data_IF_648810083250
#
_entry.id   IF_648810083250
#
_cell.length_a   1.000
_cell.length_b   1.000
_cell.length_c   1.000
_cell.angle_alpha   90.00
_cell.angle_beta   90.00
_cell.angle_gamma   90.00
#
_symmetry.space_group_name_H-M   'P 1'
#
loop_
_entity.id
_entity.type
_entity.pdbx_description
1 polymer ?
#
# COMPACT_ATOMS: atom_id res chain seq x y z
N UNK A 1 -41.96 2.34 61.82
CA UNK A 1 -41.07 1.38 62.63
C UNK A 1 -41.20 0.18 61.38
N UNK A 2 -40.73 -1.17 61.72
CA UNK A 2 -40.19 -2.36 60.53
C UNK A 2 -39.76 -1.84 59.27
N UNK A 3 -38.53 -1.95 59.23
CA UNK A 3 -37.38 -2.78 58.21
C UNK A 3 -38.06 -4.15 57.67
N UNK A 4 -37.68 -4.11 55.99
CA UNK A 4 -37.54 -5.42 56.00
C UNK A 4 -36.50 -5.25 54.87
N UNK A 5 -35.16 -5.90 54.69
CA UNK A 5 -34.18 -5.99 53.34
C UNK A 5 -34.69 -6.57 52.63
N UNK A 6 -34.08 -6.38 51.12
CA UNK A 6 -33.44 -6.95 50.27
C UNK A 6 -32.63 -7.14 49.45
N UNK A 7 -31.73 -7.86 49.80
CA UNK A 7 -30.11 -7.45 49.35
C UNK A 7 -29.84 -7.70 47.75
N UNK A 8 -29.03 -6.52 47.01
CA UNK A 8 -28.40 -6.60 45.99
C UNK A 8 -27.50 -7.96 45.46
N UNK A 9 -27.30 -8.72 44.33
CA UNK A 9 -26.23 -9.73 44.20
C UNK A 9 -24.98 -9.30 44.74
N UNK A 10 -23.88 -9.39 45.05
CA UNK A 10 -22.69 -9.12 45.27
C UNK A 10 -21.99 -10.35 44.10
N UNK A 11 -21.60 -9.14 42.94
CA UNK A 11 -20.44 -10.11 42.20
C UNK A 11 -19.27 -10.57 42.69
N UNK A 12 -18.86 -11.56 42.83
CA UNK A 12 -17.88 -12.07 43.54
C UNK A 12 -16.46 -12.04 42.31
N UNK A 13 -15.87 -10.81 42.86
CA UNK A 13 -14.38 -11.20 41.76
C UNK A 13 -13.56 -13.03 42.38
N UNK A 14 -13.22 -13.33 41.13
CA UNK A 14 -12.70 -14.76 41.26
C UNK A 14 -11.20 -14.15 40.53
N UNK A 15 -10.29 -14.03 41.81
CA UNK A 15 -9.25 -13.93 41.18
C UNK A 15 -8.51 -15.41 40.73
N UNK A 16 -8.29 -15.60 39.34
CA UNK A 16 -7.47 -16.52 39.46
C UNK A 16 -5.99 -15.99 38.89
N UNK A 17 -4.93 -15.69 39.89
CA UNK A 17 -3.69 -16.07 40.00
C UNK A 17 -2.76 -17.32 38.48
N UNK A 18 -2.51 -16.59 37.43
CA UNK A 18 -1.69 -17.33 36.66
C UNK A 18 -0.55 -17.57 37.34
N UNK A 19 0.07 -18.78 38.02
CA UNK A 19 1.31 -18.71 38.09
C UNK A 19 2.25 -18.78 36.92
N UNK A 20 3.69 -18.68 37.00
CA UNK A 20 4.81 -18.62 36.26
C UNK A 20 4.73 -20.31 35.61
N UNK A 21 4.11 -19.99 34.29
CA UNK A 21 4.80 -21.11 33.21
C UNK A 21 6.11 -20.78 32.50
N UNK A 22 7.03 -21.36 33.31
CA UNK A 22 8.52 -21.29 32.62
C UNK A 22 8.20 -21.63 31.55
N UNK A 23 8.96 -21.32 29.99
CA UNK A 23 9.53 -21.98 28.83
C UNK A 23 10.54 -22.84 29.08
N UNK A 24 9.73 -23.94 28.59
CA UNK A 24 10.65 -25.03 28.51
C UNK A 24 12.30 -24.90 27.76
N UNK A 25 12.96 -24.27 28.13
CA UNK A 25 14.69 -24.31 27.85
C UNK A 25 15.18 -25.88 27.47
N UNK A 26 15.17 -25.97 26.38
CA UNK A 26 15.79 -27.04 25.73
C UNK A 26 17.19 -27.24 25.28
N UNK A 27 18.06 -27.35 26.54
CA UNK A 27 19.04 -27.85 26.63
C UNK A 27 19.35 -29.10 26.60
N UNK A 28 20.24 -29.95 25.62
CA UNK A 28 21.13 -31.28 25.74
C UNK A 28 20.70 -32.10 25.54
N UNK A 29 21.63 -32.63 24.38
CA UNK A 29 22.20 -34.12 24.42
C UNK A 29 22.65 -34.36 23.08
N UNK A 30 23.72 -35.23 22.94
CA UNK A 30 24.73 -35.67 23.22
C UNK A 30 25.56 -36.12 22.66
N UNK A 31 27.01 -35.45 22.70
CA UNK A 31 27.95 -35.96 21.51
C UNK A 31 28.60 -37.42 21.79
N UNK A 32 28.47 -38.44 20.80
CA UNK A 32 29.36 -39.24 20.83
C UNK A 32 30.49 -39.44 20.11
N UNK A 33 31.15 -38.88 20.67
CA UNK A 33 32.84 -39.06 19.68
C UNK A 33 33.32 -40.40 19.70
N UNK A 34 33.72 -40.51 18.30
CA UNK A 34 35.17 -41.18 18.25
C UNK A 34 36.66 -40.19 17.56
N UNK A 35 37.34 -40.23 18.05
CA UNK A 35 38.87 -39.71 17.71
C UNK A 35 39.50 -39.84 16.24
N UNK A 36 39.70 -38.68 15.86
CA UNK A 36 41.08 -38.62 15.26
C UNK A 36 41.89 -37.37 15.07
N UNK A 37 42.80 -37.02 15.12
CA UNK A 37 43.85 -35.60 15.87
C UNK A 37 43.53 -34.93 14.33
N UNK A 38 44.19 -33.22 14.40
CA UNK A 38 44.78 -32.87 13.92
C UNK A 38 44.54 -31.05 14.17
N UNK A 39 45.37 -30.78 14.82
CA UNK A 39 45.35 -29.34 15.30
C UNK A 39 45.53 -28.43 14.20
N UNK A 40 45.08 -27.38 14.66
CA UNK A 40 44.89 -25.52 13.96
C UNK A 40 44.41 -24.49 14.93
N UNK A 41 45.55 -23.56 15.09
CA UNK A 41 45.11 -22.12 16.42
C UNK A 41 43.78 -21.56 16.42
N UNK A 42 43.22 -21.34 17.84
CA UNK A 42 42.44 -20.35 17.44
C UNK A 42 43.21 -19.12 17.78
N UNK A 43 42.82 -18.37 16.62
CA UNK A 43 42.47 -16.66 16.92
C UNK A 43 41.36 -16.07 17.26
N UNK A 44 41.09 -15.20 18.09
CA UNK A 44 40.43 -14.22 18.22
C UNK A 44 39.43 -14.04 16.91
N UNK A 45 37.89 -14.00 17.17
CA UNK A 45 37.13 -13.39 15.81
C UNK A 45 35.76 -13.03 16.76
N UNK A 46 35.50 -11.79 17.48
CA UNK A 46 34.30 -10.76 17.76
C UNK A 46 34.41 -9.82 16.81
N UNK A 47 33.31 -9.33 16.37
CA UNK A 47 32.61 -8.55 15.40
C UNK A 47 32.78 -9.37 13.66
N UNK A 48 31.64 -9.95 13.44
CA UNK A 48 31.25 -9.34 11.83
C UNK A 48 30.76 -8.44 11.72
N UNK A 49 30.68 -7.35 11.42
CA UNK A 49 30.28 -6.16 10.43
C UNK A 49 29.22 -6.85 9.81
N UNK A 50 28.47 -6.89 9.18
CA UNK A 50 27.33 -6.83 8.20
C UNK A 50 28.35 -5.94 7.10
N UNK A 51 29.29 -6.68 6.22
CA UNK A 51 29.44 -5.40 4.90
C UNK A 51 28.32 -5.82 3.42
N UNK A 52 28.04 -5.05 3.57
CA UNK A 52 26.76 -4.74 2.19
C UNK A 52 27.84 -5.19 1.01
N UNK A 53 27.65 -6.49 0.51
CA UNK A 53 28.35 -6.69 -0.39
C UNK A 53 27.44 -5.94 -1.68
N UNK A 54 28.05 -5.10 -1.89
CA UNK A 54 27.51 -4.85 -3.67
C UNK A 54 28.00 -5.64 -4.44
N UNK A 55 26.41 -6.53 -4.65
CA UNK A 55 26.51 -7.02 -5.75
C UNK A 55 26.58 -6.59 -6.79
N UNK A 56 27.83 -6.20 -7.83
CA UNK A 56 27.44 -6.30 -9.16
C UNK A 56 26.76 -7.44 -10.26
N UNK A 57 26.19 -7.38 -10.65
CA UNK A 57 25.24 -8.20 -11.40
C UNK A 57 24.96 -7.63 -12.44
N UNK A 58 25.31 -8.26 -13.56
CA UNK A 58 25.03 -8.16 -15.00
C UNK A 58 23.69 -8.05 -15.24
N UNK A 59 23.08 -7.66 -14.55
CA UNK A 59 20.99 -7.60 -14.58
C UNK A 59 20.72 -6.64 -14.67
N UNK A 60 20.39 -5.69 -15.62
CA UNK A 60 19.38 -4.53 -15.72
C UNK A 60 19.39 -3.32 -14.37
N UNK A 61 20.28 -4.24 -13.99
CA UNK A 61 20.25 -3.08 -12.25
C UNK A 61 20.37 -1.90 -11.97
N UNK A 62 21.50 -1.32 -13.62
CA UNK A 62 21.76 0.34 -13.17
C UNK A 62 20.28 1.21 -13.59
N UNK A 63 20.72 2.50 -13.18
CA UNK A 63 19.68 3.21 -13.23
C UNK A 63 19.33 3.61 -14.78
N UNK A 64 20.40 3.20 -15.36
CA UNK A 64 20.20 3.30 -16.77
C UNK A 64 20.50 4.80 -17.65
N UNK A 65 19.56 5.39 -17.94
CA UNK A 65 19.32 6.75 -18.70
C UNK A 65 19.01 7.63 -17.69
N UNK A 66 18.46 7.48 -16.39
CA UNK A 66 17.90 8.54 -15.32
C UNK A 66 18.68 8.91 -14.27
N UNK A 67 18.78 9.71 -13.37
CA UNK A 67 19.41 10.42 -12.59
C UNK A 67 19.28 9.42 -11.11
N UNK A 68 18.26 9.19 -10.78
CA UNK A 68 17.52 7.94 -9.67
C UNK A 68 17.24 6.90 -10.12
N UNK A 69 16.87 5.91 -8.99
CA UNK A 69 16.59 4.80 -9.21
C UNK A 69 14.81 5.38 -8.86
N UNK A 70 14.57 5.84 -8.14
CA UNK A 70 13.21 6.06 -7.99
C UNK A 70 12.76 6.73 -9.48
N UNK A 71 13.02 7.46 -10.10
CA UNK A 71 12.98 8.28 -11.45
C UNK A 71 12.78 7.22 -12.36
N UNK A 72 13.56 6.37 -12.71
CA UNK A 72 13.56 5.11 -13.46
C UNK A 72 12.20 4.26 -13.39
N UNK A 73 11.94 3.73 -11.69
CA UNK A 73 10.73 2.72 -11.39
C UNK A 73 9.49 3.57 -11.51
N UNK A 74 9.29 4.97 -11.48
CA UNK A 74 8.54 5.77 -11.76
C UNK A 74 8.25 5.49 -13.34
N UNK A 75 9.20 5.97 -13.98
CA UNK A 75 9.01 6.04 -15.33
C UNK A 75 8.89 4.36 -16.45
N UNK A 76 9.79 3.15 -15.21
CA UNK A 76 9.16 1.82 -15.43
C UNK A 76 7.69 1.29 -15.11
N UNK A 77 6.46 2.35 -14.68
CA UNK A 77 5.27 1.39 -14.24
C UNK A 77 4.80 1.00 -15.69
N UNK A 78 4.88 1.45 -17.12
CA UNK A 78 4.09 0.78 -17.88
C UNK A 78 4.70 -0.25 -18.30
N UNK A 79 5.56 -0.56 -18.06
CA UNK A 79 6.46 -1.98 -18.56
C UNK A 79 6.17 -2.73 -17.05
N UNK A 80 6.35 -2.84 -16.07
CA UNK A 80 5.64 -3.27 -14.70
C UNK A 80 4.58 -3.56 -14.91
N UNK A 81 3.15 -2.65 -15.35
CA UNK A 81 2.19 -3.08 -14.96
C UNK A 81 1.90 -4.44 -16.32
N UNK A 82 2.19 -3.91 -17.62
CA UNK A 82 2.28 -5.06 -18.70
C UNK A 82 2.50 -6.78 -18.28
N UNK A 83 3.57 -6.21 -17.50
CA UNK A 83 4.49 -7.14 -17.05
C UNK A 83 3.93 -8.67 -15.79
N UNK A 84 3.22 -7.37 -14.78
CA UNK A 84 2.38 -7.71 -14.11
C UNK A 84 1.07 -8.67 -14.45
N UNK A 85 0.53 -8.02 -15.37
CA UNK A 85 -0.52 -8.68 -16.02
C UNK A 85 -0.06 -10.08 -16.59
N UNK A 86 1.13 -9.89 -17.76
CA UNK A 86 1.42 -10.90 -18.44
C UNK A 86 1.49 -12.58 -17.90
N UNK A 87 0.66 -13.51 -18.82
CA UNK A 87 -0.27 -14.68 -18.73
C UNK A 87 -1.00 -15.08 -18.12
N UNK A 88 -2.03 -13.73 -17.05
CA UNK A 88 -2.79 -14.13 -16.36
C UNK A 88 -4.20 -13.07 -17.13
N UNK A 89 -4.12 -12.30 -17.33
CA UNK A 89 -5.36 -11.62 -18.39
C UNK A 89 -5.27 -12.26 -19.88
N UNK A 90 -6.67 -13.07 -20.35
CA UNK A 90 -6.68 -12.83 -21.28
C UNK A 90 -7.98 -11.95 -22.22
N UNK A 91 -7.42 -10.85 -22.94
CA UNK A 91 -8.32 -10.12 -23.13
C UNK A 91 -8.70 -10.07 -24.38
N UNK A 92 -8.95 -11.24 -24.98
CA UNK A 92 -9.37 -12.11 -26.27
C UNK A 92 -11.19 -12.60 -25.72
N UNK A 93 -11.04 -13.18 -24.19
CA UNK A 93 -12.12 -14.22 -23.69
C UNK A 93 -12.82 -13.00 -22.56
N UNK A 94 -12.10 -12.14 -22.20
CA UNK A 94 -12.67 -11.32 -20.76
C UNK A 94 -12.13 -12.15 -19.51
N UNK A 95 -10.95 -13.20 -19.45
CA UNK A 95 -10.52 -13.29 -18.59
C UNK A 95 -9.28 -13.79 -17.73
N UNK A 96 -9.29 -13.51 -15.83
CA UNK A 96 -8.26 -13.20 -15.17
C UNK A 96 -7.89 -14.99 -14.72
N UNK A 97 -6.83 -15.21 -15.00
CA UNK A 97 -6.27 -16.65 -14.44
C UNK A 97 -5.23 -16.52 -13.85
N UNK A 98 -5.08 -16.67 -12.43
CA UNK A 98 -4.24 -16.72 -10.85
C UNK A 98 -4.24 -17.80 -10.62
N UNK A 99 -3.47 -18.81 -10.96
CA UNK A 99 -2.82 -20.02 -10.79
C UNK A 99 -2.33 -20.10 -9.45
N UNK A 100 -1.51 -19.36 -8.88
CA UNK A 100 -1.02 -19.07 -7.26
C UNK A 100 -2.18 -18.91 -6.79
N UNK A 101 -3.34 -18.99 -6.85
CA UNK A 101 -4.76 -18.99 -5.95
C UNK A 101 -5.53 -20.08 -6.35
N UNK A 102 -5.50 -20.37 -7.83
CA UNK A 102 -6.61 -21.32 -8.36
C UNK A 102 -7.29 -22.50 -7.04
N UNK A 103 -6.21 -23.46 -6.64
CA UNK A 103 -6.61 -24.49 -5.76
C UNK A 103 -7.68 -24.10 -4.55
N UNK A 104 -7.22 -22.81 -4.32
CA UNK A 104 -7.91 -22.41 -2.90
C UNK A 104 -9.41 -21.67 -3.17
N UNK A 105 -9.68 -21.51 -4.68
CA UNK A 105 -10.61 -20.36 -5.30
C UNK A 105 -12.12 -21.08 -4.55
N UNK A 106 -12.59 -22.30 -4.31
CA UNK A 106 -13.51 -22.97 -3.80
C UNK A 106 -13.65 -22.72 -1.81
N UNK A 107 -12.36 -22.59 -1.62
CA UNK A 107 -12.40 -21.75 -0.10
C UNK A 107 -12.40 -20.45 0.01
N UNK A 108 -12.01 -19.75 -0.84
CA UNK A 108 -12.03 -18.21 -0.48
C UNK A 108 -13.71 -17.79 -1.26
N UNK A 109 -14.05 -18.65 -2.16
CA UNK A 109 -15.47 -17.93 -2.27
C UNK A 109 -16.83 -18.54 -1.06
N UNK A 110 -16.22 -19.71 -0.49
CA UNK A 110 -16.95 -19.88 0.61
C UNK A 110 -16.97 -18.68 1.78
N UNK A 111 -15.75 -17.74 1.58
CA UNK A 111 -15.56 -17.09 2.89
C UNK A 111 -16.87 -16.13 3.22
N UNK A 112 -16.77 -15.35 4.81
CA UNK A 112 -17.98 -14.30 4.75
C UNK A 112 -17.12 -13.07 4.83
N UNK A 113 -15.88 -12.84 4.97
CA UNK A 113 -14.95 -11.59 4.89
C UNK A 113 -14.02 -11.49 4.52
N UNK A 114 -13.85 -10.74 3.98
CA UNK A 114 -11.64 -10.44 3.21
C UNK A 114 -11.56 -9.22 3.99
N UNK A 115 -10.00 -9.51 5.40
CA UNK A 115 -9.44 -8.73 5.71
C UNK A 115 -8.31 -8.55 4.60
N UNK A 116 -7.75 -7.32 4.33
CA UNK A 116 -6.17 -7.02 3.67
C UNK A 116 -5.94 -6.52 4.36
N UNK A 117 -4.52 -6.82 5.07
CA UNK A 117 -3.70 -6.00 6.02
C UNK A 117 -2.10 -6.05 5.38
N UNK A 118 -1.79 -4.51 5.53
CA UNK A 118 -0.53 -4.02 4.97
C UNK A 118 -0.02 -2.83 5.95
N UNK A 119 1.25 -2.29 5.33
CA UNK A 119 1.85 -1.20 5.88
C UNK A 119 2.02 -0.12 4.99
N UNK A 120 2.15 1.37 5.62
CA UNK A 120 2.20 2.43 4.76
C UNK A 120 1.67 2.49 3.49
N UNK A 121 2.45 2.35 2.34
CA UNK A 121 2.08 2.47 1.03
C UNK A 121 1.20 0.84 0.32
N UNK A 122 1.31 0.07 0.83
CA UNK A 122 0.53 -1.23 0.89
C UNK A 122 -0.26 -1.43 1.69
N UNK A 123 -0.53 -0.68 2.38
CA UNK A 123 -2.00 -0.55 3.00
C UNK A 123 -2.98 0.41 2.69
N UNK A 124 -2.34 1.69 1.85
CA UNK A 124 -2.92 2.29 0.94
C UNK A 124 -3.57 1.81 -0.56
N UNK A 125 -2.75 0.40 -0.95
CA UNK A 125 -3.25 -0.23 -1.97
C UNK A 125 -4.26 -1.05 -1.37
N UNK A 126 -4.54 -1.45 -0.27
CA UNK A 126 -5.60 -2.09 0.19
C UNK A 126 -7.18 -0.81 0.17
N UNK A 127 -7.04 -0.33 0.70
CA UNK A 127 -7.63 1.38 1.09
C UNK A 127 -8.11 1.40 -0.64
N UNK A 128 -7.59 1.31 -1.89
CA UNK A 128 -7.77 1.68 -3.20
C UNK A 128 -8.41 0.93 -4.04
N UNK A 129 -8.32 -0.76 -3.61
CA UNK A 129 -9.30 -1.60 -4.32
C UNK A 129 -10.11 -1.79 -3.53
N UNK A 130 -10.55 -1.32 -1.92
CA UNK A 130 -11.83 -2.16 -1.04
C UNK A 130 -12.71 -1.79 -2.07
N UNK A 131 -12.85 -0.82 -2.76
CA UNK A 131 -14.28 -0.51 -3.24
C UNK A 131 -14.61 -1.74 -4.56
N UNK A 132 -13.47 -1.73 -5.14
CA UNK A 132 -13.86 -2.72 -6.23
C UNK A 132 -13.82 -4.35 -5.83
N UNK A 133 -13.22 -4.55 -4.57
CA UNK A 133 -13.56 -5.81 -4.26
C UNK A 133 -14.91 -6.00 -3.58
N UNK A 134 -15.62 -5.47 -2.91
CA UNK A 134 -16.81 -5.14 -2.35
C UNK A 134 -17.62 -5.67 -3.47
N UNK A 135 -17.32 -4.28 -4.66
CA UNK A 135 -17.91 -4.48 -5.89
C UNK A 135 -18.38 -5.73 -6.24
N UNK A 136 -17.25 -6.31 -6.66
CA UNK A 136 -17.15 -7.39 -7.46
C UNK A 136 -17.63 -8.94 -7.00
N UNK A 137 -16.73 -8.61 -5.31
CA UNK A 137 -17.04 -10.19 -4.37
C UNK A 137 -18.32 -10.32 -3.88
N UNK A 138 -18.91 -8.88 -3.61
CA UNK A 138 -20.11 -8.65 -2.86
C UNK A 138 -19.67 -9.39 -1.15
N UNK A 139 -18.82 -9.29 -0.68
CA UNK A 139 -18.86 -9.56 0.64
C UNK A 139 -18.21 -8.52 1.35
N UNK A 140 -18.27 -8.46 2.61
CA UNK A 140 -17.74 -7.02 3.51
C UNK A 140 -16.09 -7.62 3.35
N UNK A 141 -15.05 -6.14 2.56
CA UNK A 141 -13.57 -6.21 2.42
C UNK A 141 -13.28 -5.35 4.37
N UNK A 142 -12.73 -5.54 5.23
CA UNK A 142 -12.25 -4.99 6.01
C UNK A 142 -10.23 -4.19 5.26
N UNK A 143 -10.09 -3.08 5.75
CA UNK A 143 -8.66 -2.85 5.29
C UNK A 143 -7.96 -2.18 6.56
N UNK A 144 -7.06 -2.96 7.04
CA UNK A 144 -5.77 -2.36 8.58
C UNK A 144 -4.59 -2.24 8.47
N UNK A 145 -4.51 -1.76 9.21
CA UNK A 145 -2.50 -1.37 9.33
C UNK A 145 -2.48 -2.32 10.15
N UNK A 146 -0.67 -3.21 9.69
CA UNK A 146 -0.80 -4.43 10.40
C UNK A 146 -0.23 -4.22 11.48
N UNK A 147 0.41 -2.76 12.36
CA UNK A 147 0.37 -3.01 14.17
C UNK A 147 -0.47 -2.65 14.47
N UNK A 148 -1.67 -2.12 13.96
CA UNK A 148 -3.08 -1.73 14.94
C UNK A 148 -3.81 -2.97 14.80
N UNK A 149 -4.03 -3.69 14.12
CA UNK A 149 -4.76 -4.96 13.68
C UNK A 149 -3.99 -6.22 14.64
N UNK A 150 -2.58 -6.11 15.01
CA UNK A 150 -1.81 -6.67 16.24
C UNK A 150 -2.33 -6.48 17.61
N UNK A 151 -2.11 -5.07 17.69
CA UNK A 151 -2.32 -4.14 18.76
C UNK A 151 -3.69 -4.47 19.46
N UNK A 152 -4.49 -4.11 18.63
CA UNK A 152 -6.46 -4.43 18.90
C UNK A 152 -6.57 -6.18 19.18
N UNK A 153 -5.73 -7.27 18.80
CA UNK A 153 -6.09 -8.40 18.53
C UNK A 153 -7.39 -8.54 17.96
N UNK A 154 -7.60 -8.13 16.43
CA UNK A 154 -8.51 -7.95 15.53
C UNK A 154 -9.13 -9.54 16.13
N UNK A 155 -10.54 -9.68 15.77
CA UNK A 155 -11.14 -11.31 15.38
C UNK A 155 -10.92 -11.28 14.41
N UNK A 156 -10.32 -12.63 14.38
CA UNK A 156 -10.39 -13.47 12.96
C UNK A 156 -11.19 -15.03 13.62
N UNK A 157 -11.79 -15.40 12.45
CA UNK A 157 -12.03 -16.69 12.29
C UNK A 157 -11.59 -17.56 11.04
N UNK A 158 -12.19 -18.74 11.40
CA UNK A 158 -12.01 -20.07 9.81
C UNK A 158 -12.51 -19.74 9.03
N UNK A 159 -13.37 -18.96 8.62
CA UNK A 159 -13.89 -18.18 7.47
C UNK A 159 -13.90 -17.12 6.73
N UNK A 160 -12.52 -16.51 7.61
CA UNK A 160 -12.20 -14.66 7.01
C UNK A 160 -11.33 -15.70 5.68
N UNK A 161 -10.92 -15.15 5.00
CA UNK A 161 -9.78 -14.72 4.13
C UNK A 161 -9.07 -13.87 4.48
N UNK A 162 -7.79 -13.79 4.57
CA UNK A 162 -6.80 -12.78 5.34
C UNK A 162 -5.40 -12.58 4.12
N UNK A 163 -5.69 -11.13 3.77
CA UNK A 163 -4.87 -11.11 2.73
C UNK A 163 -3.71 -10.07 2.76
N UNK A 164 -2.60 -10.35 2.98
CA UNK A 164 -1.18 -9.73 3.66
C UNK A 164 -0.77 -9.19 2.21
N UNK A 165 -0.10 -7.86 2.15
CA UNK A 165 0.06 -7.11 1.27
C UNK A 165 1.41 -6.34 1.45
N UNK A 166 2.74 -6.82 1.15
CA UNK A 166 3.93 -6.37 1.37
C UNK A 166 4.70 -6.20 -0.04
N UNK A 167 5.84 -5.10 -0.58
CA UNK A 167 6.57 -5.19 -1.25
C UNK A 167 7.41 -6.38 -1.34
N UNK A 168 8.20 -6.46 -0.38
CA UNK A 168 9.34 -6.97 0.42
C UNK A 168 8.85 -8.82 0.59
N UNK A 169 7.69 -8.85 1.42
CA UNK A 169 7.69 -10.05 2.16
C UNK A 169 8.08 -10.76 3.05
N UNK A 170 9.22 -8.84 4.21
CA UNK A 170 9.90 -9.10 5.06
C UNK A 170 9.04 -8.38 6.05
N UNK A 171 8.61 -7.35 5.81
CA UNK A 171 7.78 -6.33 6.89
C UNK A 171 7.42 -7.22 8.20
N UNK A 172 7.82 -6.70 9.55
CA UNK A 172 7.74 -7.51 10.93
C UNK A 172 6.12 -7.66 11.02
N UNK A 173 5.78 -6.14 10.70
CA UNK A 173 4.49 -6.38 11.31
C UNK A 173 3.24 -7.17 10.63
N UNK A 174 3.86 -6.96 9.38
CA UNK A 174 2.87 -8.06 8.57
C UNK A 174 3.01 -9.72 8.57
N UNK A 175 4.51 -9.55 8.55
CA UNK A 175 4.31 -10.96 9.02
C UNK A 175 3.91 -11.83 10.46
N UNK A 176 4.13 -10.77 11.17
CA UNK A 176 3.11 -11.54 12.71
C UNK A 176 1.76 -11.09 12.96
N UNK A 177 1.20 -10.17 12.07
CA UNK A 177 -0.29 -10.19 11.81
C UNK A 177 -0.44 -11.30 10.57
N UNK A 178 0.41 -11.92 10.07
CA UNK A 178 -0.02 -13.21 8.90
C UNK A 178 0.40 -14.28 10.29
N UNK A 179 0.97 -14.51 10.80
CA UNK A 179 1.05 -15.57 12.01
C UNK A 179 0.10 -15.66 12.90
N UNK A 180 -0.67 -14.60 13.26
CA UNK A 180 -2.08 -14.41 13.74
C UNK A 180 -2.50 -14.61 13.53
N UNK A 181 -3.19 -14.36 12.33
CA UNK A 181 -4.52 -15.38 11.32
C UNK A 181 -4.18 -16.48 11.03
N UNK A 182 -2.82 -16.86 10.57
CA UNK A 182 -2.70 -18.33 10.45
C UNK A 182 -2.97 -19.14 11.83
N UNK A 183 -2.53 -18.72 13.21
CA UNK A 183 -3.06 -19.67 14.30
C UNK A 183 -4.29 -19.68 14.53
N UNK A 184 -5.44 -19.20 14.10
CA UNK A 184 -6.44 -18.81 14.09
C UNK A 184 -7.35 -19.68 12.92
N UNK A 185 -6.32 -20.36 12.03
CA UNK A 185 -7.45 -21.24 11.10
C UNK A 185 -7.89 -20.44 9.77
N UNK A 186 -7.61 -19.06 10.05
CA UNK A 186 -7.73 -18.28 9.06
C UNK A 186 -7.03 -18.58 7.26
N UNK A 187 -7.83 -18.77 6.41
CA UNK A 187 -7.13 -18.52 5.23
C UNK A 187 -6.17 -17.51 4.76
N UNK A 188 -4.88 -17.49 4.94
CA UNK A 188 -3.93 -16.64 4.37
C UNK A 188 -3.49 -16.50 3.44
N UNK A 189 -3.11 -15.51 2.29
CA UNK A 189 -2.79 -14.90 0.67
C UNK A 189 -2.08 -13.88 0.70
N UNK A 190 -0.92 -14.22 0.06
CA UNK A 190 0.09 -13.73 -0.15
C UNK A 190 0.13 -12.39 -1.12
N UNK A 191 0.39 -11.18 -1.18
CA UNK A 191 0.74 -10.02 -2.22
C UNK A 191 2.03 -9.82 -2.03
N UNK A 192 2.88 -10.32 -2.88
CA UNK A 192 4.63 -9.96 -2.82
C UNK A 192 5.23 -9.44 -4.43
N UNK A 193 6.49 -8.57 -4.18
CA UNK A 193 7.18 -9.02 -4.89
C UNK A 193 8.14 -9.93 -5.40
N UNK A 194 8.70 -10.04 -4.03
CA UNK A 194 9.37 -11.46 -3.60
C UNK A 194 9.41 -12.05 -3.85
N UNK A 195 9.79 -13.66 -4.69
CA UNK A 195 9.11 -15.02 -5.00
C UNK A 195 9.63 -15.80 -3.40
N UNK A 196 10.55 -15.39 -2.95
CA UNK A 196 11.40 -16.46 -2.06
C UNK A 196 11.70 -15.61 -0.47
N UNK A 197 10.42 -14.67 -0.09
CA UNK A 197 10.16 -14.26 0.76
C UNK A 197 9.22 -15.00 2.00
N UNK A 198 9.98 -14.42 3.14
CA UNK A 198 8.95 -14.67 4.19
C UNK A 198 7.32 -15.25 3.95
N UNK A 199 7.06 -14.11 3.62
CA UNK A 199 5.35 -13.97 3.50
C UNK A 199 5.11 -15.08 2.33
N UNK A 200 5.83 -14.85 1.43
CA UNK A 200 5.22 -16.21 0.02
C UNK A 200 5.89 -17.91 0.47
N UNK A 201 6.41 -17.87 1.47
CA UNK A 201 6.64 -19.44 2.14
C UNK A 201 5.75 -19.55 2.83
N UNK A 202 5.21 -18.49 3.79
CA UNK A 202 4.33 -18.89 4.82
C UNK A 202 2.72 -19.08 4.80
N UNK A 203 2.36 -18.19 3.66
CA UNK A 203 0.86 -18.11 3.16
C UNK A 203 0.38 -19.05 2.18
N UNK A 204 -0.64 -19.63 2.38
CA UNK A 204 -1.24 -20.77 1.42
C UNK A 204 -1.47 -20.73 0.26
N UNK A 205 -1.25 -19.62 -0.12
CA UNK A 205 -1.39 -19.26 -1.57
C UNK A 205 -1.49 -17.85 -1.88
N UNK A 206 -0.82 -16.95 -3.11
CA UNK A 206 -0.31 -15.70 -3.46
C UNK A 206 -0.55 -15.57 -4.67
N UNK A 207 -0.16 -14.13 -4.94
CA UNK A 207 0.18 -13.32 -6.12
C UNK A 207 1.51 -13.15 -6.62
N UNK A 208 2.54 -13.35 -7.04
CA UNK A 208 3.48 -12.28 -7.29
C UNK A 208 3.77 -11.36 -8.04
N UNK A 209 3.48 -10.18 -7.77
CA UNK A 209 3.35 -8.85 -8.59
C UNK A 209 4.03 -8.46 -10.12
N UNK A 210 5.02 -9.40 -10.18
CA UNK A 210 6.21 -9.00 -11.00
C UNK A 210 6.31 -7.95 -11.44
N UNK A 211 6.27 -6.84 -10.48
CA UNK A 211 7.12 -5.47 -11.15
C UNK A 211 8.79 -5.48 -11.15
N UNK A 212 9.49 -6.25 -10.63
CA UNK A 212 10.89 -6.66 -10.65
C UNK A 212 11.34 -5.83 -9.97
N UNK A 213 12.78 -5.43 -9.94
CA UNK A 213 13.55 -5.37 -8.41
C UNK A 213 13.49 -3.58 -8.61
N UNK A 214 12.66 -2.98 -7.43
CA UNK A 214 12.54 -2.13 -6.82
C UNK A 214 13.71 -1.66 -5.93
N UNK A 215 14.58 -0.71 -6.54
CA UNK A 215 15.83 -0.23 -5.72
C UNK A 215 15.32 0.90 -4.23
N UNK A 216 14.72 1.98 -5.56
CA UNK A 216 14.41 3.17 -4.27
C UNK A 216 13.70 2.54 -3.02
N UNK A 217 14.09 3.39 -2.29
CA UNK A 217 13.67 3.17 -0.56
C UNK A 217 11.70 3.22 -0.42
N UNK A 218 11.29 4.40 -1.17
CA UNK A 218 10.01 4.46 -1.84
C UNK A 218 9.27 3.56 -2.97
N UNK A 219 8.21 3.09 -2.20
CA UNK A 219 7.77 2.69 -3.52
C UNK A 219 6.97 3.07 -4.13
N UNK A 220 6.41 2.83 -5.84
CA UNK A 220 6.26 3.46 -7.22
C UNK A 220 5.70 2.21 -8.00
N UNK A 221 6.49 1.79 -8.73
CA UNK A 221 5.86 0.50 -9.41
C UNK A 221 5.13 -0.39 -8.42
N UNK A 222 5.51 -0.66 -7.32
CA UNK A 222 5.68 -1.90 -6.57
C UNK A 222 3.74 -1.22 -6.24
N UNK A 223 3.66 -0.37 -6.01
CA UNK A 223 1.89 0.49 -5.41
C UNK A 223 1.22 -0.21 -6.56
N UNK A 224 1.74 0.58 -7.94
CA UNK A 224 0.60 0.30 -8.78
C UNK A 224 0.33 -1.19 -9.23
N UNK A 225 1.35 -2.23 -9.65
CA UNK A 225 1.60 -3.34 -9.54
C UNK A 225 0.76 -4.03 -8.25
N UNK A 226 0.85 -3.63 -6.93
CA UNK A 226 -0.45 -4.33 -6.01
C UNK A 226 -1.27 -4.05 -6.19
N UNK A 227 -1.83 -3.01 -6.61
CA UNK A 227 -2.61 -2.07 -7.01
C UNK A 227 -4.06 -3.14 -8.03
N UNK A 228 -3.17 -3.45 -9.46
CA UNK A 228 -3.58 -4.09 -10.72
C UNK A 228 -3.69 -5.56 -10.22
N UNK A 229 -2.80 -6.05 -8.89
CA UNK A 229 -2.92 -7.64 -8.41
C UNK A 229 -3.96 -8.04 -7.73
N UNK A 230 -4.83 -6.96 -7.28
CA UNK A 230 -5.71 -7.26 -6.48
C UNK A 230 -7.18 -6.59 -7.34
N UNK A 231 -7.03 -5.77 -7.82
CA UNK A 231 -8.14 -5.91 -9.24
C UNK A 231 -8.05 -7.43 -9.82
N UNK A 232 -6.95 -7.65 -9.91
CA UNK A 232 -7.13 -8.92 -10.89
C UNK A 232 -7.56 -10.15 -9.83
N UNK A 233 -7.27 -10.36 -8.70
CA UNK A 233 -7.74 -10.75 -7.91
C UNK A 233 -9.37 -10.90 -7.70
N UNK A 234 -9.85 -9.76 -7.31
CA UNK A 234 -11.32 -8.99 -7.47
C UNK A 234 -12.07 -9.37 -8.77
N UNK A 235 -11.14 -9.27 -9.89
CA UNK A 235 -12.36 -10.02 -11.27
C UNK A 235 -11.72 -11.79 -11.12
N UNK A 236 -10.76 -12.05 -11.34
CA UNK A 236 -11.06 -13.58 -10.78
C UNK A 236 -11.59 -14.31 -9.57
N UNK A 237 -12.03 -13.80 -8.40
CA UNK A 237 -12.77 -14.17 -7.95
C UNK A 237 -14.32 -14.46 -8.27
N UNK A 238 -14.74 -12.62 -8.99
CA UNK A 238 -16.26 -12.77 -9.23
C UNK A 238 -16.71 -13.99 -10.44
N UNK A 239 -15.61 -14.33 -11.01
CA UNK A 239 -15.65 -15.27 -11.87
C UNK A 239 -17.18 -15.23 -13.17
N UNK A 240 -17.36 -16.29 -13.35
CA UNK A 240 -18.65 -16.33 -14.54
C UNK A 240 -19.68 -15.83 -14.34
N UNK A 241 -20.35 -14.83 -12.76
CA UNK A 241 -20.90 -13.80 -12.24
C UNK A 241 -21.57 -13.41 -13.57
N UNK A 242 -22.70 -13.70 -14.12
CA UNK A 242 -23.26 -12.81 -15.27
C UNK A 242 -23.94 -11.32 -15.36
N UNK A 243 -23.97 -11.04 -13.91
CA UNK A 243 -24.46 -9.72 -13.38
C UNK A 243 -23.48 -8.39 -13.14
N UNK A 244 -22.35 -9.41 -13.17
CA UNK A 244 -20.75 -8.67 -13.42
C UNK A 244 -20.70 -8.52 -14.52
N UNK A 245 -20.58 -9.43 -15.49
CA UNK A 245 -20.06 -9.33 -16.66
C UNK A 245 -19.50 -8.20 -17.84
N UNK A 246 -20.56 -7.49 -17.78
CA UNK A 246 -20.11 -6.09 -18.82
C UNK A 246 -19.45 -5.07 -17.91
N UNK A 247 -19.55 -5.31 -16.27
CA UNK A 247 -18.20 -4.63 -15.92
C UNK A 247 -17.10 -5.15 -15.62
N UNK A 248 -16.76 -6.20 -15.42
CA UNK A 248 -15.55 -7.14 -15.89
C UNK A 248 -14.81 -7.13 -17.36
N UNK A 249 -15.78 -6.82 -18.17
CA UNK A 249 -15.34 -6.73 -20.08
C UNK A 249 -14.69 -5.26 -19.56
N UNK A 250 -15.32 -4.24 -19.41
CA UNK A 250 -14.95 -2.73 -19.32
C UNK A 250 -13.90 -2.75 -18.50
N UNK A 251 -13.82 -3.13 -17.80
CA UNK A 251 -12.20 -3.55 -16.87
C UNK A 251 -11.24 -3.81 -17.84
N UNK A 252 -11.05 -5.16 -18.28
CA UNK A 252 -10.20 -5.74 -18.64
C UNK A 252 -9.87 -5.10 -20.46
N UNK A 253 -10.72 -4.51 -21.27
CA UNK A 253 -10.64 -3.36 -22.10
C UNK A 253 -9.67 -2.47 -21.55
N UNK A 254 -9.79 -1.63 -20.94
CA UNK A 254 -9.63 -0.60 -20.06
C UNK A 254 -7.48 -1.19 -19.37
N UNK A 255 -7.80 -2.23 -19.08
CA UNK A 255 -6.59 -2.87 -18.45
C UNK A 255 -5.92 -2.78 -19.64
N UNK A 256 -5.76 -3.49 -21.20
CA UNK A 256 -4.99 -3.60 -22.00
C UNK A 256 -4.84 -2.47 -22.27
N UNK A 257 -5.41 -1.41 -22.32
CA UNK A 257 -4.55 0.06 -22.81
C UNK A 257 -4.00 0.88 -21.76
N UNK A 258 -4.04 0.16 -20.12
CA UNK A 258 -3.34 0.95 -19.13
C UNK A 258 -2.10 1.46 -19.25
N UNK A 259 -1.35 0.55 -19.80
CA UNK A 259 0.78 0.80 -20.01
C UNK A 259 0.49 1.90 -20.78
N UNK A 260 -0.56 2.01 -21.97
CA UNK A 260 -0.39 3.30 -22.87
C UNK A 260 -0.83 4.59 -22.04
N UNK A 261 -1.73 4.53 -21.31
CA UNK A 261 -2.36 5.94 -20.98
C UNK A 261 -1.15 5.89 -19.70
N UNK A 262 -0.63 5.06 -18.64
CA UNK A 262 0.60 5.55 -18.37
C UNK A 262 1.77 6.05 -18.86
N UNK A 263 1.42 5.52 -19.89
CA UNK A 263 3.08 6.35 -20.93
C UNK A 263 2.45 7.39 -21.09
N UNK A 264 1.04 8.01 -21.62
CA UNK A 264 0.76 9.41 -21.53
C UNK A 264 1.02 10.44 -20.35
N UNK A 265 0.81 9.72 -19.02
CA UNK A 265 0.56 10.34 -17.58
C UNK A 265 2.10 10.75 -17.30
N UNK A 266 3.49 10.04 -18.16
CA UNK A 266 4.03 10.36 -17.45
C UNK A 266 4.91 11.30 -18.64
N UNK A 267 4.32 11.31 -19.59
CA UNK A 267 4.60 12.82 -21.14
C UNK A 267 4.67 14.14 -19.67
N UNK A 268 3.53 14.22 -18.41
CA UNK A 268 3.33 15.21 -18.23
C UNK A 268 4.65 15.79 -16.99
N UNK A 269 5.78 14.88 -17.43
CA UNK A 269 6.97 14.84 -16.15
C UNK A 269 7.51 16.74 -16.27
N UNK A 270 7.45 17.49 -17.88
CA UNK A 270 8.04 18.56 -17.45
C UNK A 270 6.87 19.62 -17.15
N UNK A 271 5.55 19.52 -17.02
CA UNK A 271 4.89 20.53 -16.72
C UNK A 271 4.80 20.11 -15.41
N UNK A 272 4.77 18.99 -14.63
CA UNK A 272 4.82 18.69 -13.42
C UNK A 272 6.04 19.37 -12.61
N UNK A 273 6.89 19.18 -13.34
CA UNK A 273 8.82 19.46 -12.61
C UNK A 273 8.58 21.40 -12.61
N UNK A 274 7.70 22.49 -13.50
CA UNK A 274 7.49 23.34 -13.67
C UNK A 274 6.62 23.77 -12.31
N UNK A 275 5.41 22.52 -12.11
CA UNK A 275 4.65 22.89 -11.10
C UNK A 275 5.05 22.88 -9.48
N UNK A 276 5.91 21.66 -9.47
CA UNK A 276 6.94 21.68 -8.48
C UNK A 276 8.09 22.77 -7.96
N UNK A 277 8.30 23.56 -8.95
CA UNK A 277 9.37 24.97 -9.01
C UNK A 277 7.92 25.87 -7.85
N UNK A 278 7.12 25.78 -8.38
CA UNK A 278 5.95 26.95 -7.90
C UNK A 278 5.34 26.65 -6.65
N UNK A 279 5.42 25.09 -6.30
CA UNK A 279 5.44 24.94 -4.92
C UNK A 279 6.53 24.70 -3.80
N UNK A 280 7.61 25.13 -4.50
CA UNK A 280 8.83 24.59 -3.51
C UNK A 280 9.14 25.00 -2.36
N UNK A 281 8.67 26.58 -2.29
CA UNK A 281 8.92 27.01 -1.13
C UNK A 281 8.07 27.29 0.14
N UNK A 282 6.77 26.09 -0.09
CA UNK A 282 5.64 25.60 0.42
C UNK A 282 6.60 24.82 2.03
N UNK A 283 5.25 25.31 3.29
CA UNK A 283 6.04 24.61 4.19
C UNK A 283 5.34 23.28 4.42
N UNK A 284 3.71 23.07 3.57
CA UNK A 284 2.51 22.09 4.09
C UNK A 284 1.81 21.99 3.01
N UNK A 285 1.90 20.72 2.22
CA UNK A 285 0.75 20.45 0.96
C UNK A 285 -0.58 19.81 1.67
N UNK A 286 -1.57 20.47 1.15
CA UNK A 286 -3.28 19.26 1.87
C UNK A 286 -3.49 18.60 0.57
N UNK A 287 -3.78 17.33 0.40
CA UNK A 287 -3.92 16.35 -0.67
C UNK A 287 -5.47 15.99 -0.42
N UNK A 288 -6.49 16.25 -1.22
CA UNK A 288 -7.90 15.85 -0.96
C UNK A 288 -8.39 15.09 -1.94
N UNK A 289 -9.35 13.80 -1.70
CA UNK A 289 -9.52 12.55 -2.55
C UNK A 289 -10.52 12.04 -1.67
N UNK A 290 -11.68 11.17 -2.81
CA UNK A 290 -12.70 10.70 -2.04
C UNK A 290 -13.14 9.37 -3.11
N UNK A 291 -14.07 8.48 -2.61
CA UNK A 291 -13.76 7.00 -3.12
C UNK A 291 -12.86 6.66 -3.46
N UNK A 292 -12.35 6.12 -4.81
CA UNK A 292 -11.34 5.42 -5.20
C UNK A 292 -10.17 6.34 -5.62
N UNK A 293 -9.97 7.13 -4.80
CA UNK A 293 -9.20 8.57 -4.84
C UNK A 293 -9.01 9.19 -3.35
N UNK A 294 -9.48 8.07 -2.75
CA UNK A 294 -8.95 8.59 -0.88
C UNK A 294 -7.66 7.85 -0.73
N UNK A 295 -7.70 6.79 -1.34
CA UNK A 295 -6.21 6.09 -1.13
C UNK A 295 -5.09 6.97 -2.12
N UNK A 296 -5.14 7.61 -3.01
CA UNK A 296 -4.43 8.33 -3.78
C UNK A 296 -4.42 9.62 -2.94
N UNK A 297 -4.99 10.21 -2.57
CA UNK A 297 -4.55 11.26 -1.71
C UNK A 297 -3.65 11.01 -0.75
N UNK A 298 -4.24 9.99 0.26
CA UNK A 298 -2.96 8.99 1.29
C UNK A 298 -1.17 9.00 0.53
N UNK A 299 -1.39 8.20 -0.50
CA UNK A 299 -0.67 7.96 -1.62
C UNK A 299 0.47 9.19 -1.45
N UNK A 300 -0.23 9.99 -2.04
CA UNK A 300 0.43 10.91 -2.60
C UNK A 300 0.93 11.94 -0.90
N UNK A 301 0.64 11.99 -0.25
CA UNK A 301 0.59 12.37 0.75
C UNK A 301 2.09 11.97 1.33
N UNK A 302 2.07 10.95 1.53
CA UNK A 302 3.27 9.71 1.91
C UNK A 302 4.25 9.75 1.24
N UNK A 303 4.54 10.02 -0.26
CA UNK A 303 5.57 10.23 -0.78
C UNK A 303 5.96 11.56 -0.90
N UNK A 304 5.07 12.63 -0.48
CA UNK A 304 6.10 14.10 -0.45
C UNK A 304 6.68 14.37 0.93
N UNK A 305 5.97 13.27 2.24
CA UNK A 305 6.53 13.22 3.69
C UNK A 305 7.85 12.47 3.37
N UNK A 306 7.84 10.87 2.58
CA UNK A 306 9.17 10.38 2.58
C UNK A 306 10.23 10.84 2.30
N UNK A 307 10.07 11.41 0.83
CA UNK A 307 11.23 11.87 0.25
C UNK A 307 11.40 13.45 -0.21
N UNK A 308 10.44 14.22 0.31
CA UNK A 308 10.74 15.82 0.18
C UNK A 308 10.61 16.43 1.34
N UNK A 309 10.56 15.58 2.28
CA UNK A 309 10.39 15.93 3.45
C UNK A 309 8.95 17.55 4.04
N UNK A 310 8.36 17.39 3.44
CA UNK A 310 7.29 18.31 3.45
C UNK A 310 6.08 17.61 4.38
N UNK A 311 5.63 18.85 4.95
CA UNK A 311 4.83 18.40 5.83
C UNK A 311 3.36 18.30 4.89
N UNK A 312 2.49 16.89 4.94
CA UNK A 312 1.37 16.55 3.72
C UNK A 312 0.50 15.93 4.75
N UNK A 313 -0.71 16.50 4.14
CA UNK A 313 -1.70 15.14 5.63
C UNK A 313 -2.72 15.57 4.20
N UNK A 314 -3.50 13.86 3.56
CA UNK A 314 -4.12 13.73 2.81
C UNK A 314 -5.52 13.28 3.58
N UNK A 315 -6.87 13.71 3.18
CA UNK A 315 -7.70 13.79 3.69
C UNK A 315 -8.78 13.87 3.07
N UNK A 316 -9.91 13.02 3.54
CA UNK A 316 -10.77 12.95 2.71
C UNK A 316 -11.80 13.64 2.41
N UNK A 317 -11.73 14.37 1.02
CA UNK A 317 -12.43 15.51 0.93
C UNK A 317 -13.96 15.98 1.15
N UNK A 318 -14.73 14.68 1.54
CA UNK A 318 -16.23 14.89 2.43
C UNK A 318 -15.71 15.29 3.96
N UNK A 319 -15.10 15.29 4.51
CA UNK A 319 -14.49 15.38 6.17
C UNK A 319 -13.86 16.89 6.33
N UNK A 320 -13.83 17.74 4.94
CA UNK A 320 -13.70 19.09 4.57
C UNK A 320 -14.72 20.27 6.04
N UNK A 321 -15.64 19.92 6.10
CA UNK A 321 -16.26 20.99 6.47
C UNK A 321 -15.99 20.54 7.93
N UNK A 322 -15.68 19.32 8.90
CA UNK A 322 -15.45 18.98 9.67
C UNK A 322 -14.45 19.13 10.80
N UNK A 323 -13.44 19.83 10.16
CA UNK A 323 -12.30 20.83 10.98
C UNK A 323 -11.54 20.95 9.85
N UNK A 324 -10.67 20.29 8.60
CA UNK A 324 -9.81 20.52 7.95
C UNK A 324 -10.19 21.79 7.08
N UNK A 325 -11.33 22.35 6.59
CA UNK A 325 -11.27 23.41 5.73
C UNK A 325 -10.45 25.10 6.76
N UNK A 326 -10.29 24.53 7.93
CA UNK A 326 -10.02 25.83 8.52
C UNK A 326 -8.90 26.09 8.36
N UNK A 327 -7.80 25.09 8.07
CA UNK A 327 -6.45 25.42 7.14
C UNK A 327 -6.62 25.97 6.04
N UNK A 328 -7.42 26.25 5.32
CA UNK A 328 -7.86 26.39 3.71
C UNK A 328 -7.53 27.92 3.81
N UNK A 329 -6.88 28.54 3.42
CA UNK A 329 -6.34 29.73 2.74
C UNK A 329 -5.94 30.71 1.24
N UNK A 330 -5.40 31.67 1.16
CA UNK A 330 -4.65 31.78 -0.29
C UNK A 330 -3.61 31.31 -0.45
N UNK A 331 -2.93 30.84 0.72
CA UNK A 331 -1.27 30.81 0.70
C UNK A 331 -1.03 29.23 1.01
N UNK A 332 -2.11 28.67 1.66
CA UNK A 332 -1.92 27.06 1.66
C UNK A 332 -2.47 26.27 0.12
N UNK A 333 -1.19 25.37 -0.45
CA UNK A 333 -1.54 24.53 -1.45
C UNK A 333 -2.06 23.63 -1.20
N UNK A 334 -3.12 23.28 -2.15
CA UNK A 334 -4.42 22.07 -1.56
C UNK A 334 -4.02 21.46 -3.16
N UNK A 335 -4.13 20.07 -3.19
CA UNK A 335 -4.12 19.42 -4.23
C UNK A 335 -5.39 18.82 -3.79
N UNK A 336 -5.98 18.21 -5.11
CA UNK A 336 -7.39 17.64 -5.35
C UNK A 336 -7.71 16.90 -6.37
N UNK A 337 -7.90 15.60 -6.29
CA UNK A 337 -8.34 14.27 -7.12
C UNK A 337 -10.05 14.51 -7.10
N UNK A 338 -10.14 14.49 -8.66
CA UNK A 338 -11.65 14.99 -9.30
C UNK A 338 -11.40 14.30 -10.63
N UNK A 339 -12.28 13.16 -10.41
CA UNK A 339 -12.57 12.46 -11.84
C UNK A 339 -13.70 11.94 -11.98
N UNK A 340 -14.31 11.58 -13.36
CA UNK A 340 -15.59 11.76 -13.84
C UNK A 340 -16.30 10.68 -13.43
N UNK A 341 -16.47 10.08 -12.09
CA UNK A 341 -17.12 8.86 -11.63
C UNK A 341 -18.48 9.77 -11.10
N UNK A 342 -18.97 8.20 -10.45
CA UNK A 342 -20.11 8.68 -9.69
C UNK A 342 -20.65 9.63 -8.66
N UNK A 343 -19.30 10.06 -8.01
CA UNK A 343 -18.81 10.69 -6.90
C UNK A 343 -19.00 12.14 -7.54
N UNK A 344 -18.62 12.28 -8.60
CA UNK A 344 -17.83 13.99 -9.52
C UNK A 344 -18.53 14.92 -8.91
N UNK A 345 -20.15 15.34 -8.63
CA UNK A 345 -20.32 16.58 -8.10
C UNK A 345 -20.07 16.36 -6.72
N UNK A 346 -20.60 15.25 -5.97
CA UNK A 346 -19.57 15.62 -4.28
C UNK A 346 -18.14 16.06 -4.35
N UNK A 347 -17.42 15.63 -5.52
CA UNK A 347 -15.88 15.96 -5.45
C UNK A 347 -16.08 18.01 -5.67
N UNK A 348 -16.69 18.45 -6.46
CA UNK A 348 -16.82 19.33 -7.42
C UNK A 348 -17.70 20.19 -6.02
N UNK A 349 -18.46 20.28 -5.42
CA UNK A 349 -18.89 20.56 -4.28
C UNK A 349 -17.93 20.52 -2.98
N UNK A 350 -16.86 19.97 -3.06
CA UNK A 350 -15.35 20.34 -2.38
C UNK A 350 -14.52 20.81 -3.06
N UNK A 351 -14.64 21.26 -3.88
CA UNK A 351 -13.52 21.99 -4.92
C UNK A 351 -14.08 23.64 -4.48
N UNK A 352 -15.66 23.80 -4.73
CA UNK A 352 -16.38 24.83 -4.63
C UNK A 352 -15.89 25.35 -3.35
N UNK A 353 -15.73 24.46 -2.34
CA UNK A 353 -15.79 24.74 -0.51
C UNK A 353 -14.52 26.04 -0.40
N UNK A 354 -12.98 24.61 -1.10
CA UNK A 354 -11.82 25.46 -0.60
C UNK A 354 -12.02 26.58 -1.72
N UNK A 355 -12.55 26.62 -2.58
CA UNK A 355 -12.34 28.22 -3.30
C UNK A 355 -13.17 29.09 -3.20
N UNK A 356 -14.04 29.31 -1.75
CA UNK A 356 -15.40 29.98 -1.16
C UNK A 356 -13.94 30.34 -0.20
N UNK A 357 -12.96 30.03 0.64
CA UNK A 357 -12.44 30.38 1.72
C UNK A 357 -11.13 30.83 0.97
N UNK A 358 -10.73 31.45 -0.50
CA UNK A 358 -9.74 32.03 -1.16
C UNK A 358 -8.73 30.73 -1.75
N UNK A 359 -8.46 29.75 -0.87
CA UNK A 359 -8.10 28.69 -2.01
C UNK A 359 -7.57 28.34 -3.42
N UNK A 360 -6.61 28.56 -4.09
CA UNK A 360 -6.48 27.96 -5.65
C UNK A 360 -6.00 26.55 -5.47
N UNK A 361 -6.88 25.06 -5.63
CA UNK A 361 -6.50 23.87 -6.07
C UNK A 361 -5.97 23.77 -7.04
N UNK A 362 -4.83 23.04 -7.19
CA UNK A 362 -4.24 22.45 -8.22
C UNK A 362 -5.13 21.39 -8.48
N UNK A 363 -5.98 20.41 -9.08
CA UNK A 363 -6.37 19.64 -9.24
C UNK A 363 -6.17 18.36 -10.75
N UNK A 364 -5.98 17.58 -10.16
CA UNK A 364 -5.57 16.11 -10.96
C UNK A 364 -7.37 15.63 -11.37
N UNK A 365 -7.38 16.10 -12.88
CA UNK A 365 -8.84 15.83 -13.06
C UNK A 365 -8.60 14.71 -14.69
N UNK A 366 -10.04 14.52 -15.69
CA UNK A 366 -10.09 14.01 -16.36
C UNK A 366 -9.27 14.96 -17.79
N UNK A 367 -8.45 13.94 -18.98
CA UNK A 367 -8.82 15.02 -19.95
C UNK A 367 -10.09 15.71 -20.82
N UNK A 368 -10.20 17.07 -21.26
CA UNK A 368 -11.51 17.21 -21.68
C UNK A 368 -12.58 17.75 -20.42
N UNK A 369 -12.02 17.94 -18.93
CA UNK A 369 -13.03 18.18 -18.19
C UNK A 369 -13.08 19.98 -17.79
N UNK A 370 -14.10 20.44 -18.87
CA UNK A 370 -14.30 21.63 -18.96
C UNK A 370 -14.82 22.60 -17.47
N UNK A 371 -15.83 21.81 -16.90
CA UNK A 371 -16.20 22.42 -15.66
C UNK A 371 -15.13 22.48 -14.31
N UNK A 372 -14.01 21.57 -14.43
CA UNK A 372 -13.23 21.77 -13.22
C UNK A 372 -12.60 23.03 -13.49
N UNK A 373 -11.76 23.43 -14.80
CA UNK A 373 -10.95 24.36 -15.05
C UNK A 373 -11.76 25.97 -14.43
N UNK A 374 -13.16 26.07 -14.63
CA UNK A 374 -13.57 27.16 -14.33
C UNK A 374 -13.32 27.54 -12.37
N UNK A 375 -12.63 26.38 -11.76
CA UNK A 375 -12.88 26.37 -10.21
C UNK A 375 -11.00 26.29 -9.88
N UNK A 376 -10.36 25.58 -10.97
CA UNK A 376 -9.04 25.09 -10.35
C UNK A 376 -7.98 26.10 -10.89
N UNK A 377 -7.11 26.66 -9.75
CA UNK A 377 -5.72 27.27 -9.73
C UNK A 377 -5.42 26.73 -11.07
N UNK A 378 -4.47 25.58 -11.17
CA UNK A 378 -4.00 24.61 -12.24
C UNK A 378 -4.77 23.24 -12.02
N UNK A 379 -4.97 22.76 -13.74
CA UNK A 379 -4.86 21.60 -13.99
C UNK A 379 -4.10 20.20 -14.09
N UNK A 380 -4.06 19.59 -13.65
CA UNK A 380 -3.41 18.18 -14.40
C UNK A 380 -4.06 17.78 -14.90
N UNK A 381 -4.43 17.35 -16.46
CA UNK A 381 -5.25 16.70 -17.04
C UNK A 381 -4.88 15.27 -17.50
N UNK A 382 -5.11 13.89 -16.98
CA UNK A 382 -4.71 12.69 -17.22
C UNK A 382 -5.71 12.05 -17.81
N UNK A 383 -5.40 11.08 -18.82
CA UNK A 383 -6.64 10.32 -19.95
C UNK A 383 -7.33 9.63 -19.08
N UNK A 384 -8.70 9.47 -19.90
CA UNK A 384 -9.82 8.98 -19.32
C UNK A 384 -9.82 7.16 -19.19
N UNK A 385 -10.53 6.83 -18.32
CA UNK A 385 -9.99 5.50 -17.80
C UNK A 385 -11.38 4.99 -16.61
N UNK A 386 -11.82 3.49 -16.66
CA UNK A 386 -12.62 3.57 -15.51
C UNK A 386 -12.09 3.42 -14.31
N UNK A 387 -13.11 4.13 -13.70
CA UNK A 387 -13.48 4.45 -12.21
C UNK A 387 -12.18 3.90 -11.00
N UNK A 388 -12.67 2.27 -11.24
CA UNK A 388 -11.66 1.55 -10.95
C UNK A 388 -10.20 1.53 -10.90
N UNK A 389 -9.91 1.84 -11.86
CA UNK A 389 -8.16 1.89 -12.41
C UNK A 389 -7.76 3.80 -12.72
N UNK A 390 -8.68 4.05 -12.34
CA UNK A 390 -8.25 5.72 -12.04
C UNK A 390 -7.20 6.06 -10.88
N UNK A 391 -7.54 5.59 -10.21
CA UNK A 391 -6.53 5.40 -8.86
C UNK A 391 -4.62 5.07 -9.31
N UNK A 392 -4.65 4.47 -10.57
CA UNK A 392 -3.69 4.17 -10.93
C UNK A 392 -2.45 5.05 -11.87
N UNK A 393 -3.35 5.35 -12.33
CA UNK A 393 -3.25 7.19 -13.33
C UNK A 393 -3.20 8.01 -12.14
N UNK A 394 -3.84 8.47 -11.25
CA UNK A 394 -3.60 10.00 -10.41
C UNK A 394 -2.64 9.55 -9.70
N UNK A 395 -2.41 9.00 -9.17
CA UNK A 395 -0.96 8.56 -8.21
C UNK A 395 0.12 8.89 -9.20
N UNK A 396 0.38 8.99 -10.29
CA UNK A 396 1.79 8.97 -11.07
C UNK A 396 1.68 10.92 -11.20
N UNK A 397 1.10 11.49 -11.40
CA UNK A 397 1.32 12.94 -11.04
C UNK A 397 1.74 13.45 -9.80
N UNK A 398 1.44 12.69 -8.72
CA UNK A 398 2.10 13.16 -7.19
C UNK A 398 3.48 12.36 -7.06
N UNK A 399 3.72 11.11 -7.68
CA UNK A 399 4.88 10.47 -7.60
C UNK A 399 5.81 11.48 -8.32
N UNK A 400 5.81 11.98 -9.32
CA UNK A 400 6.63 12.83 -10.56
C UNK A 400 6.82 14.20 -9.65
N UNK A 401 5.55 14.63 -8.97
CA UNK A 401 5.57 16.31 -8.15
C UNK A 401 6.60 16.10 -6.70
N UNK A 402 6.51 14.55 -6.30
CA UNK A 402 7.48 14.54 -5.10
C UNK A 402 9.04 14.05 -5.31
N UNK A 403 9.18 13.34 -6.59
CA UNK A 403 10.70 13.41 -7.09
C UNK A 403 10.72 14.97 -7.23
N UNK A 404 10.09 15.32 -8.36
CA UNK A 404 10.45 16.79 -8.24
C UNK A 404 11.04 17.85 -6.74
N UNK A 405 10.12 17.75 -5.88
CA UNK A 405 10.04 18.70 -5.21
C UNK A 405 11.39 18.19 -3.83
N UNK A 406 11.71 17.13 -3.90
CA UNK A 406 12.91 16.18 -3.35
C UNK A 406 14.20 16.49 -4.18
N UNK A 407 14.20 16.60 -5.33
CA UNK A 407 15.23 17.43 -5.77
C UNK A 407 15.90 18.71 -5.75
N UNK A 408 14.37 19.59 -5.95
CA UNK A 408 14.62 21.15 -5.48
C UNK A 408 14.95 20.89 -4.06
N UNK A 409 14.79 20.53 -3.32
CA UNK A 409 15.10 20.54 -1.88
C UNK A 409 16.68 20.24 -1.58
N UNK A 410 16.80 19.23 -2.88
CA UNK A 410 18.59 18.91 -2.54
C UNK A 410 18.73 17.29 -2.19
N UNK A 411 17.47 16.93 -1.78
CA UNK A 411 17.23 15.34 -0.75
C UNK A 411 18.29 14.39 -1.78
N UNK A 412 18.24 13.19 -1.23
CA UNK A 412 17.94 12.11 -1.57
C UNK A 412 17.03 11.40 -2.04
N UNK A 413 16.84 10.77 -2.85
CA UNK A 413 15.41 10.41 -3.43
C UNK A 413 15.68 8.52 -2.89
N UNK A 414 16.77 8.16 -3.84
CA UNK A 414 16.92 6.76 -3.55
C UNK A 414 16.98 6.48 -2.35
N UNK A 415 17.70 6.93 -1.39
CA UNK A 415 17.83 6.93 0.25
C UNK A 415 18.07 8.00 0.74
N UNK A 416 16.10 8.37 1.58
CA UNK A 416 15.91 9.57 2.14
C UNK A 416 16.05 9.44 3.57
N UNK A 417 16.47 10.11 4.38
CA UNK A 417 17.18 9.85 5.73
C UNK A 417 16.10 9.75 6.85
N UNK A 418 16.61 8.72 7.57
CA UNK A 418 15.35 8.51 9.11
C UNK A 418 14.22 7.35 8.46
N UNK A 419 14.76 7.03 7.50
CA UNK A 419 13.62 5.33 6.56
C UNK A 419 14.42 4.53 6.29
N UNK A 420 13.51 3.16 6.26
CA UNK A 420 14.50 2.33 5.65
C UNK A 420 13.23 1.52 3.99
N UNK A 421 13.93 1.01 3.21
CA UNK A 421 13.51 0.22 2.53
C UNK A 421 12.38 -0.88 3.13
N UNK A 422 12.72 -1.77 3.64
CA UNK A 422 12.05 -2.77 4.62
C UNK A 422 12.00 -2.48 5.98
N UNK A 423 10.84 -2.48 6.61
CA UNK A 423 10.63 -2.26 7.92
C UNK A 423 11.09 -3.50 8.60
N UNK A 424 12.28 -3.92 9.63
CA UNK A 424 12.44 -4.92 10.13
C UNK A 424 12.60 -4.31 11.69
N UNK A 425 11.81 -5.00 12.52
CA UNK A 425 11.52 -4.12 14.06
C UNK A 425 12.14 -4.15 14.73
N UNK A 426 13.24 -3.73 15.49
CA UNK A 426 14.38 -3.74 16.51
C UNK A 426 13.97 -2.79 17.88
N UNK A 427 13.42 -3.65 18.93
CA UNK A 427 13.28 -2.75 19.71
C UNK A 427 14.11 -1.51 20.19
N UNK A 428 13.63 -0.18 19.84
CA UNK A 428 14.30 0.85 20.39
C UNK A 428 14.39 1.62 21.55
N UNK A 429 13.36 0.91 22.27
CA UNK A 429 13.14 1.29 23.84
C UNK A 429 13.62 0.46 24.28
N UNK A 430 14.50 -0.77 24.22
CA UNK A 430 15.54 -1.37 24.68
C UNK A 430 16.72 -0.76 25.00
N UNK A 431 17.26 -0.60 23.05
CA UNK A 431 18.09 -0.11 23.31
C UNK A 431 18.62 1.90 23.60
N UNK A 432 17.64 2.32 23.99
CA UNK A 432 17.57 3.50 24.95
C UNK A 432 17.66 3.32 26.76
N UNK A 433 17.13 2.44 27.07
CA UNK A 433 17.49 2.14 28.61
C UNK A 433 18.84 1.53 29.16
N UNK A 434 19.36 1.07 27.99
CA UNK A 434 20.77 0.14 27.62
C UNK A 434 21.94 0.71 27.30
N UNK A 435 21.84 2.10 26.89
CA UNK A 435 22.57 3.32 26.42
C UNK A 435 22.67 4.71 27.78
#
# INVERSE_FOLDING_TARGET
>A
MAEDGSESPKFRSVSHTWKDVTSPIYDGLEVIGTHSKSKSRLHDRTRNSLSTSSVDSTDGSGKGRYSTYMEKEIMDQPVAIKQAMSGRVDFKNHRVNLGGIERYRDEINRCRRIICVGAASSYHVAVGTRQTMEELLEIPVFVELASDFLDREVPVFRDDVCIFISQSGETSSVLSALMYCKQRDALVVGITNEENSRLSEETHCGININAGVEVGVTSTKTYTCQFISLVMFAIFMAGDKRSKHDRICSIIDEMQILPEKISKVLQLNDDIKKLAEDVTNKRSLILLGRGYHQATSFEGSLKLIEIANMHSEGIHSGELKHGPLALIDEEQPIIMIVMRDSIYDKCMNAVQQVRARGGKPLVICEEGDEDIKKFAGVTIAIPKTVDCLSGILAVIPLQLLSLHLALLHGKSVDSPGGIQKTVIEHNVYKNLTEA
#
